data_IF_099744858261
#
_entry.id   IF_099744858261
#
_cell.length_a   1.000
_cell.length_b   1.000
_cell.length_c   1.000
_cell.angle_alpha   90.00
_cell.angle_beta   90.00
_cell.angle_gamma   90.00
#
_symmetry.space_group_name_H-M   'P 1'
#
loop_
_entity.id
_entity.type
_entity.pdbx_description
1 polymer ?
#
# COMPACT_ATOMS: atom_id res chain seq x y z
N UNK A 1 9.83 2.99 4.02
CA UNK A 1 10.35 3.19 2.45
C UNK A 1 11.92 3.83 2.36
N UNK A 2 11.32 5.33 3.07
CA UNK A 2 12.07 6.51 2.80
C UNK A 2 13.31 6.13 3.84
N UNK A 3 13.46 5.42 5.07
CA UNK A 3 14.01 5.33 6.08
C UNK A 3 15.37 4.44 5.46
N UNK A 4 15.31 3.48 4.42
CA UNK A 4 16.12 2.25 3.86
C UNK A 4 16.88 3.42 3.08
N UNK A 5 16.35 4.51 2.00
CA UNK A 5 17.63 5.61 1.57
C UNK A 5 17.93 6.04 2.57
N UNK A 6 17.50 7.07 3.52
CA UNK A 6 18.68 7.83 4.42
C UNK A 6 19.35 6.87 5.19
N UNK A 7 19.19 5.46 6.02
CA UNK A 7 19.97 4.55 6.01
C UNK A 7 21.47 4.13 5.13
N UNK A 8 21.11 3.80 3.94
CA UNK A 8 22.34 3.03 2.99
C UNK A 8 22.74 4.53 2.27
N UNK A 9 22.06 5.13 2.21
CA UNK A 9 23.11 6.64 1.40
C UNK A 9 23.53 7.58 2.00
N UNK A 10 23.68 7.27 3.70
CA UNK A 10 24.38 7.88 4.85
C UNK A 10 25.11 7.02 5.30
N UNK A 11 26.06 7.70 5.95
CA UNK A 11 26.60 6.82 7.06
C UNK A 11 26.10 6.28 8.17
N UNK A 12 25.06 6.47 8.56
CA UNK A 12 24.12 6.22 9.35
C UNK A 12 23.98 4.29 9.42
N UNK A 13 24.01 4.09 8.54
CA UNK A 13 24.26 2.30 8.28
C UNK A 13 25.30 1.97 9.50
N UNK A 14 26.68 2.47 8.78
CA UNK A 14 28.07 1.80 9.16
C UNK A 14 28.16 2.08 10.86
N UNK A 15 27.73 3.90 10.98
CA UNK A 15 27.80 3.93 12.52
C UNK A 15 26.79 2.90 13.38
N UNK A 16 25.48 2.43 12.64
CA UNK A 16 24.68 1.97 13.89
C UNK A 16 25.26 0.73 13.69
N UNK A 17 26.22 0.05 12.54
CA UNK A 17 26.12 -1.50 12.72
C UNK A 17 27.37 -1.38 13.57
N UNK A 18 28.33 -0.78 14.22
CA UNK A 18 29.21 -0.90 14.96
C UNK A 18 28.96 -0.93 16.39
N UNK A 19 27.41 -0.79 16.82
CA UNK A 19 27.30 -0.60 18.17
C UNK A 19 26.15 -2.16 18.36
N UNK A 20 26.03 -3.17 18.99
CA UNK A 20 24.56 -3.71 19.52
C UNK A 20 23.69 -3.20 19.46
N UNK A 21 23.13 -1.86 20.06
CA UNK A 21 22.31 -0.97 20.01
C UNK A 21 21.41 -0.14 19.06
N UNK A 22 22.70 0.08 18.17
CA UNK A 22 21.98 0.30 16.98
C UNK A 22 21.76 -0.65 16.15
N UNK A 23 22.58 -2.26 16.06
CA UNK A 23 21.72 -3.38 15.22
C UNK A 23 20.69 -3.32 16.03
N UNK A 24 19.79 -3.66 17.18
CA UNK A 24 19.08 -3.77 17.60
C UNK A 24 17.76 -2.74 16.98
N UNK A 25 18.36 -1.86 17.25
CA UNK A 25 17.48 -0.27 16.92
C UNK A 25 16.92 -0.33 15.43
N UNK A 26 17.83 -1.00 14.81
CA UNK A 26 17.42 -0.90 13.32
C UNK A 26 16.33 -2.02 12.96
N UNK A 27 16.85 -3.14 13.66
CA UNK A 27 15.74 -4.15 13.21
C UNK A 27 14.05 -4.14 13.92
N UNK A 28 14.37 -3.45 15.34
CA UNK A 28 12.82 -3.01 15.54
C UNK A 28 12.06 -1.62 15.01
N UNK A 29 13.05 -0.85 14.48
CA UNK A 29 12.54 0.23 13.36
C UNK A 29 11.70 -0.31 12.35
N UNK A 30 12.60 -1.34 11.57
CA UNK A 30 12.02 -1.82 10.28
C UNK A 30 11.07 -2.46 10.66
N UNK A 31 11.14 -3.74 11.74
CA UNK A 31 9.89 -4.12 12.08
C UNK A 31 8.66 -3.35 12.36
N UNK A 32 8.83 -2.34 13.12
CA UNK A 32 7.88 -1.89 13.75
C UNK A 32 7.01 -0.96 12.01
N UNK A 33 7.76 -0.44 11.52
CA UNK A 33 7.85 0.53 10.02
C UNK A 33 6.75 -0.52 9.43
N UNK A 34 6.92 -1.88 9.32
CA UNK A 34 6.24 -2.67 8.45
C UNK A 34 5.09 -3.43 9.22
N UNK A 35 5.06 -3.81 10.15
CA UNK A 35 4.11 -3.85 11.16
C UNK A 35 2.67 -2.81 11.25
N UNK A 36 3.20 -1.20 11.29
CA UNK A 36 2.28 -0.87 10.90
C UNK A 36 1.88 -0.23 9.76
N UNK A 37 2.61 0.01 8.85
CA UNK A 37 2.53 0.12 7.40
C UNK A 37 1.30 -0.87 6.94
N UNK A 38 1.23 -2.08 7.17
CA UNK A 38 0.37 -3.53 6.69
C UNK A 38 -0.70 -3.27 7.42
N UNK A 39 -0.82 -2.96 9.00
CA UNK A 39 -1.96 -2.49 10.10
C UNK A 39 -2.31 -1.75 9.29
N UNK A 40 -2.37 -0.21 8.66
CA UNK A 40 -3.22 0.89 8.60
C UNK A 40 -3.53 0.21 7.32
N UNK A 41 -3.02 -0.54 6.41
CA UNK A 41 -3.35 -0.84 4.69
C UNK A 41 -4.08 -1.57 4.59
N UNK A 42 -3.70 -2.70 5.48
CA UNK A 42 -5.07 -3.85 5.29
C UNK A 42 -6.12 -3.89 6.64
N UNK A 43 -6.22 -3.01 7.58
CA UNK A 43 -7.26 -1.95 8.07
C UNK A 43 -8.37 -3.52 8.09
N UNK A 44 -8.29 -4.58 9.08
CA UNK A 44 -8.80 -5.48 9.60
C UNK A 44 -9.73 -4.72 10.65
N UNK A 45 -9.33 -3.73 11.62
CA UNK A 45 -10.38 -3.09 12.30
C UNK A 45 -11.15 -2.35 11.98
N UNK A 46 -12.59 -2.62 12.93
CA UNK A 46 -13.64 -1.66 12.88
C UNK A 46 -13.61 -0.41 12.70
N UNK A 47 -12.69 0.42 11.94
CA UNK A 47 -12.50 1.96 12.01
C UNK A 47 -13.40 2.42 11.01
N UNK A 48 -14.08 3.36 11.85
CA UNK A 48 -15.39 4.21 11.39
C UNK A 48 -14.71 5.07 10.58
N UNK A 49 -13.60 5.76 10.26
CA UNK A 49 -12.51 6.33 9.37
C UNK A 49 -11.78 5.35 8.25
N UNK A 50 -12.77 4.25 7.60
CA UNK A 50 -11.74 3.31 6.87
C UNK A 50 -11.24 4.09 5.52
N UNK A 51 -9.82 3.74 5.62
CA UNK A 51 -9.00 4.50 4.24
C UNK A 51 -9.79 3.81 2.67
N UNK A 52 -10.03 4.91 1.70
CA UNK A 52 -10.84 4.10 0.22
C UNK A 52 -10.31 3.00 -0.15
N UNK A 53 -10.68 1.73 -0.73
CA UNK A 53 -9.78 1.27 -0.69
C UNK A 53 -8.66 1.42 -2.39
N UNK A 54 -8.92 2.66 -3.37
CA UNK A 54 -8.61 3.27 -3.98
C UNK A 54 -7.51 3.94 -3.55
N UNK A 55 -7.26 4.46 -2.38
CA UNK A 55 -6.21 5.13 -1.70
C UNK A 55 -4.95 4.31 -1.07
N UNK A 56 -5.87 2.79 -0.65
CA UNK A 56 -4.96 2.16 0.05
C UNK A 56 -3.71 1.38 -1.55
N UNK A 57 -4.62 0.64 -2.74
CA UNK A 57 -4.18 0.19 -3.81
C UNK A 57 -3.33 1.17 -4.48
N UNK A 58 -3.71 2.94 -4.28
CA UNK A 58 -2.33 3.77 -4.67
C UNK A 58 -1.00 3.30 -4.25
N UNK A 59 -1.62 3.90 -2.64
CA UNK A 59 -0.06 3.40 -1.62
C UNK A 59 0.95 2.69 -1.73
N UNK A 60 -0.25 1.48 -1.92
CA UNK A 60 0.76 -0.20 -1.93
C UNK A 60 1.31 0.15 -3.45
N UNK A 61 1.12 0.49 -4.81
CA UNK A 61 1.65 0.53 -5.98
C UNK A 61 2.98 1.97 -5.70
N UNK A 62 2.94 2.74 -4.90
CA UNK A 62 4.03 3.97 -4.40
C UNK A 62 4.82 3.03 -3.83
N UNK A 63 4.67 1.94 -2.33
CA UNK A 63 5.42 1.07 -1.68
C UNK A 63 6.49 0.34 -2.82
N UNK A 64 5.74 -0.08 -3.45
CA UNK A 64 6.30 -1.05 -4.65
C UNK A 64 7.49 -0.52 -5.45
N UNK A 65 7.03 0.33 -5.93
CA UNK A 65 8.02 1.52 -6.53
C UNK A 65 9.52 1.85 -6.14
N UNK A 66 9.04 2.64 -4.98
CA UNK A 66 9.82 3.30 -3.93
C UNK A 66 11.13 1.69 -3.80
N UNK A 67 10.14 0.89 -3.26
CA UNK A 67 10.99 -0.28 -3.05
C UNK A 67 11.81 -0.75 -4.28
N UNK A 68 11.23 -0.72 -5.11
CA UNK A 68 11.67 -1.04 -6.77
C UNK A 68 13.16 -0.26 -6.90
N UNK A 69 12.84 1.32 -6.69
CA UNK A 69 13.92 2.43 -6.91
C UNK A 69 15.24 1.55 -6.38
N UNK A 70 15.00 1.45 -4.97
CA UNK A 70 15.65 1.17 -3.34
C UNK A 70 16.68 -0.02 -4.28
N UNK A 71 15.91 -0.71 -4.66
CA UNK A 71 16.71 -2.30 -4.77
C UNK A 71 17.65 -1.84 -6.15
N UNK A 72 17.36 -1.21 -7.25
CA UNK A 72 17.80 -1.04 -8.01
C UNK A 72 19.18 -0.08 -7.89
N UNK A 73 19.16 1.07 -6.89
CA UNK A 73 20.12 1.62 -6.47
C UNK A 73 21.19 0.61 -5.68
N UNK A 74 20.42 0.01 -5.08
CA UNK A 74 21.60 -0.91 -4.57
C UNK A 74 22.26 -1.64 -5.38
N UNK A 75 21.83 -2.65 -6.32
CA UNK A 75 22.26 -2.98 -7.50
C UNK A 75 23.29 -2.63 -8.35
N UNK A 76 23.15 -1.17 -8.67
CA UNK A 76 23.65 -0.51 -9.66
C UNK A 76 24.96 0.63 -9.43
N UNK A 77 24.48 0.01 -7.46
CA UNK A 77 25.95 1.09 -7.06
C UNK A 77 27.03 0.27 -7.30
N UNK A 78 28.36 1.16 -7.75
CA UNK A 78 29.55 1.03 -7.91
C UNK A 78 30.72 0.77 -6.38
N UNK A 79 29.71 1.50 -5.38
CA UNK A 79 30.71 1.59 -4.01
C UNK A 79 29.68 1.27 -3.40
N UNK A 80 30.66 0.45 -1.65
CA UNK A 80 29.78 0.11 -0.63
C UNK A 80 28.90 0.88 -0.23
N UNK A 81 27.31 0.36 -0.07
CA UNK A 81 26.70 1.86 0.43
C UNK A 81 27.01 1.03 2.17
N UNK A 82 27.83 0.18 2.53
CA UNK A 82 27.83 0.25 4.60
C UNK A 82 28.27 1.22 4.77
N UNK A 83 28.95 2.29 4.54
CA UNK A 83 29.97 3.29 5.30
C UNK A 83 31.23 2.16 5.38
N UNK A 84 31.77 1.83 4.60
CA UNK A 84 32.67 0.41 4.92
C UNK A 84 32.23 -0.18 6.35
N UNK A 85 31.33 -0.46 7.08
CA UNK A 85 31.27 -1.80 8.03
C UNK A 85 31.81 -3.21 7.64
N UNK A 86 31.36 -3.47 6.43
CA UNK A 86 31.77 -4.74 6.05
C UNK A 86 32.70 -5.07 5.21
N UNK A 87 33.96 -3.85 5.38
CA UNK A 87 35.18 -4.15 4.64
C UNK A 87 35.83 -4.26 6.05
N UNK A 88 35.60 -3.46 7.02
CA UNK A 88 36.22 -3.72 8.32
C UNK A 88 36.33 -4.86 9.27
N UNK A 89 35.40 -6.10 8.52
CA UNK A 89 34.94 -7.40 9.66
C UNK A 89 36.11 -7.98 8.68
N UNK A 90 36.99 -8.05 7.34
CA UNK A 90 37.72 -8.34 7.27
C UNK A 90 36.95 -10.26 7.06
N UNK A 91 36.30 -10.33 6.37
CA UNK A 91 35.59 -12.32 6.36
C UNK A 91 36.37 -12.88 5.56
N UNK A 92 37.28 -13.91 5.81
CA UNK A 92 38.02 -14.78 4.88
C UNK A 92 37.20 -15.46 4.03
N UNK A 93 35.65 -15.66 3.92
CA UNK A 93 35.12 -16.10 2.93
C UNK A 93 34.27 -15.54 2.14
N UNK A 94 34.33 -13.84 2.04
CA UNK A 94 33.77 -12.57 1.36
C UNK A 94 34.44 -12.31 1.06
N UNK A 95 35.22 -12.18 -0.77
CA UNK A 95 36.31 -11.70 -1.09
C UNK A 95 35.98 -10.58 -2.09
N UNK A 96 34.63 -10.21 -2.36
CA UNK A 96 33.98 -9.95 -3.08
C UNK A 96 32.69 -8.63 -2.66
N UNK A 97 32.83 -8.01 -1.78
CA UNK A 97 31.88 -7.30 -1.12
C UNK A 97 30.76 -6.55 -1.63
N UNK A 98 31.35 -6.23 -3.09
CA UNK A 98 30.26 -5.60 -4.54
C UNK A 98 29.26 -6.75 -4.59
N UNK A 99 29.78 -7.78 -5.61
CA UNK A 99 29.44 -8.69 -5.71
C UNK A 99 27.71 -9.34 -4.33
N UNK A 100 28.61 -9.14 -3.31
CA UNK A 100 27.39 -9.78 -1.99
C UNK A 100 26.54 -8.36 -1.82
N UNK A 101 26.79 -7.34 -1.94
CA UNK A 101 25.95 -6.11 -2.06
C UNK A 101 24.60 -6.06 -3.29
N UNK A 102 25.18 -6.37 -4.15
CA UNK A 102 23.94 -6.70 -5.56
C UNK A 102 23.42 -7.96 -5.54
N UNK A 103 24.00 -9.02 -4.81
CA UNK A 103 23.60 -10.11 -4.50
C UNK A 103 22.21 -9.79 -3.22
N UNK A 104 22.23 -9.36 -2.65
CA UNK A 104 21.70 -9.15 -0.99
C UNK A 104 20.79 -7.83 -2.08
N UNK A 105 21.00 -7.22 -2.61
CA UNK A 105 20.11 -6.03 -3.33
C UNK A 105 18.84 -7.12 -4.55
N UNK A 106 19.55 -8.15 -4.91
CA UNK A 106 18.45 -8.62 -5.94
C UNK A 106 17.59 -9.41 -4.93
N UNK A 107 17.73 -10.09 -3.96
CA UNK A 107 16.95 -10.71 -2.69
C UNK A 107 16.40 -10.01 -2.53
N UNK A 108 16.74 -8.72 -2.00
CA UNK A 108 15.43 -7.86 -1.06
C UNK A 108 14.65 -7.64 -2.23
N UNK A 109 14.67 -6.98 -3.71
CA UNK A 109 13.90 -6.91 -4.98
C UNK A 109 12.96 -7.96 -4.79
N UNK A 110 13.73 -8.76 -4.96
CA UNK A 110 12.54 -10.32 -5.41
C UNK A 110 12.25 -11.06 -4.15
N UNK A 111 12.28 -10.48 -2.90
CA UNK A 111 11.63 -10.93 -1.71
C UNK A 111 10.96 -9.87 -0.86
N UNK A 112 11.03 -8.40 -1.45
CA UNK A 112 10.45 -7.44 -1.04
C UNK A 112 8.97 -6.98 -1.27
N UNK A 113 9.01 -7.22 -2.46
CA UNK A 113 7.72 -7.07 -3.15
C UNK A 113 6.47 -8.08 -3.04
N UNK A 114 6.70 -9.09 -2.52
CA UNK A 114 6.02 -10.24 -2.08
C UNK A 114 4.70 -10.02 -0.93
N UNK A 115 5.22 -9.27 0.12
CA UNK A 115 4.17 -8.90 0.84
C UNK A 115 3.65 -8.13 0.50
N UNK A 116 3.95 -6.50 -0.67
CA UNK A 116 3.21 -6.09 -0.99
C UNK A 116 1.82 -6.43 -2.14
N UNK A 117 2.12 -7.74 -2.91
CA UNK A 117 1.66 -8.40 -3.95
C UNK A 117 0.49 -8.90 -3.15
N UNK A 118 0.57 -9.64 -1.57
CA UNK A 118 -0.16 -10.12 -1.28
C UNK A 118 -0.78 -9.37 -0.34
N UNK A 119 -0.50 -7.71 -0.03
CA UNK A 119 -1.68 -6.86 0.76
C UNK A 119 -2.32 -6.08 -0.68
N UNK A 120 -1.94 -6.29 -1.54
CA UNK A 120 -2.69 -5.89 -2.77
C UNK A 120 -3.66 -6.92 -3.29
N UNK A 121 -3.68 -8.02 -3.14
CA UNK A 121 -4.79 -8.61 -3.49
C UNK A 121 -5.62 -8.91 -2.28
N UNK A 122 -5.14 -9.02 -1.44
CA UNK A 122 -6.26 -8.87 -0.06
C UNK A 122 -6.84 -7.77 -0.02
N UNK A 123 -6.75 -6.39 -0.01
CA UNK A 123 -7.51 -5.46 -0.69
C UNK A 123 -7.94 -5.40 -2.01
N UNK A 124 -7.73 -5.89 -2.43
CA UNK A 124 -8.64 -6.23 -3.82
C UNK A 124 -9.85 -7.25 -3.54
N UNK A 125 -9.59 -8.16 -2.75
CA UNK A 125 -10.46 -8.95 -2.63
C UNK A 125 -11.60 -8.79 -1.25
N UNK A 126 -11.18 -7.57 -0.35
CA UNK A 126 -11.81 -6.73 0.57
C UNK A 126 -12.72 -6.12 -0.41
N UNK A 127 -12.38 -5.40 -1.41
CA UNK A 127 -13.24 -4.24 -2.19
C UNK A 127 -14.13 -5.59 -2.68
N UNK A 128 -13.54 -5.55 -3.67
CA UNK A 128 -14.95 -6.95 -3.95
C UNK A 128 -15.88 -7.04 -3.42
N UNK A 129 -15.65 -7.81 -2.08
CA UNK A 129 -16.65 -8.33 -1.06
C UNK A 129 -17.33 -7.54 -0.30
N UNK A 130 -16.85 -6.20 -0.55
CA UNK A 130 -17.29 -4.62 -0.08
C UNK A 130 -18.32 -4.16 -1.00
N UNK A 131 -17.94 -4.11 -1.76
CA UNK A 131 -18.69 -4.01 -3.15
C UNK A 131 -20.47 -4.52 -3.69
N UNK A 132 -20.17 -6.12 -3.71
CA UNK A 132 -21.01 -7.24 -3.40
C UNK A 132 -21.92 -7.16 -2.62
N UNK A 133 -21.60 -6.75 -1.42
CA UNK A 133 -22.34 -6.34 -0.20
C UNK A 133 -23.15 -5.07 -0.33
N UNK A 134 -22.48 -4.18 -0.69
CA UNK A 134 -23.52 -3.04 -0.69
C UNK A 134 -24.38 -2.89 -2.18
N UNK A 135 -24.13 -3.72 -3.25
CA UNK A 135 -24.97 -4.18 -4.21
C UNK A 135 -26.25 -4.50 -3.62
N UNK A 136 -26.02 -6.10 -2.80
CA UNK A 136 -26.93 -6.67 -2.58
C UNK A 136 -27.98 -6.08 -1.04
N UNK A 137 -27.57 -5.16 -0.84
CA UNK A 137 -28.23 -4.04 0.81
C UNK A 137 -29.06 -2.94 -0.25
N UNK A 138 -28.55 -2.20 -1.37
CA UNK A 138 -29.53 -1.49 -2.67
C UNK A 138 -30.52 -2.22 -3.04
N UNK A 139 -30.28 -3.38 -3.86
CA UNK A 139 -31.34 -4.44 -4.29
C UNK A 139 -32.64 -4.56 -3.27
N UNK A 140 -31.76 -5.35 -1.98
CA UNK A 140 -33.19 -5.55 -0.95
C UNK A 140 -33.59 -4.07 -0.37
N UNK A 141 -33.32 -2.91 -0.36
CA UNK A 141 -33.68 -1.64 -0.09
C UNK A 141 -34.89 -0.98 -0.98
N UNK A 142 -34.27 -1.71 -2.27
CA UNK A 142 -35.43 -0.76 -3.64
C UNK A 142 -36.90 -2.01 -3.50
N UNK A 143 -36.39 -3.64 -3.56
CA UNK A 143 -37.26 -4.44 -3.20
C UNK A 143 -38.15 -3.83 -2.25
N UNK A 144 -38.00 -3.71 -1.17
CA UNK A 144 -38.64 -3.33 0.19
C UNK A 144 -39.43 -2.24 0.34
N UNK A 145 -38.91 -1.10 -0.38
CA UNK A 145 -39.56 0.43 -1.27
C UNK A 145 -40.52 -0.08 -1.99
N UNK A 146 -40.62 -1.06 -3.23
CA UNK A 146 -41.52 -1.49 -4.74
C UNK A 146 -42.51 -2.24 -3.52
N UNK A 147 -42.38 -3.01 -2.61
CA UNK A 147 -43.27 -3.52 -2.01
C UNK A 147 -44.17 -2.89 -1.19
N UNK A 148 -43.49 -2.07 -0.53
CA UNK A 148 -44.50 -0.81 0.01
C UNK A 148 -45.06 0.38 -0.99
N UNK A 149 -45.17 -0.12 -1.93
CA UNK A 149 -45.68 1.13 -3.09
C UNK A 149 -45.20 2.71 -2.88
N UNK A 150 -43.89 2.53 -2.53
CA UNK A 150 -43.45 4.06 -2.93
C UNK A 150 -42.67 3.48 -4.05
N UNK A 151 -43.20 4.54 -4.90
CA UNK A 151 -42.15 4.77 -6.67
C UNK A 151 -40.62 5.09 -6.36
N UNK A 152 -39.64 4.44 -7.13
CA UNK A 152 -38.65 4.18 -7.28
C UNK A 152 -37.79 5.70 -7.51
N UNK A 153 -36.69 6.05 -6.88
CA UNK A 153 -36.19 7.38 -7.66
C UNK A 153 -36.14 7.70 -9.15
N UNK A 154 -36.16 6.40 -9.96
CA UNK A 154 -36.19 6.91 -11.29
C UNK A 154 -37.60 7.16 -11.56
N UNK A 155 -38.92 6.50 -11.05
CA UNK A 155 -40.10 7.00 -11.16
C UNK A 155 -40.68 8.31 -10.51
N UNK A 156 -40.12 8.84 -9.60
CA UNK A 156 -40.31 10.02 -8.89
C UNK A 156 -39.69 11.40 -9.76
N UNK A 157 -38.39 10.97 -10.44
CA UNK A 157 -37.35 12.07 -11.48
C UNK A 157 -38.29 11.96 -12.74
N UNK A 158 -38.82 10.78 -13.10
CA UNK A 158 -39.49 10.85 -14.72
C UNK A 158 -40.99 11.91 -14.23
N UNK A 159 -41.47 11.51 -12.59
CA UNK A 159 -42.69 12.19 -12.55
C UNK A 159 -42.48 13.76 -12.37
N UNK A 160 -41.30 13.98 -11.98
CA UNK A 160 -40.79 15.43 -11.62
C UNK A 160 -40.62 16.13 -13.22
N UNK A 161 -40.34 15.42 -13.83
CA UNK A 161 -39.94 15.95 -15.62
C UNK A 161 -40.94 15.69 -16.21
N UNK A 162 -42.29 14.81 -15.99
CA UNK A 162 -43.34 15.28 -16.82
C UNK A 162 -44.19 16.43 -16.05
N UNK A 163 -44.09 16.64 -14.76
CA UNK A 163 -44.63 18.10 -14.29
C UNK A 163 -44.09 19.07 -14.90
N UNK A 164 -42.22 18.86 -15.08
CA UNK A 164 -42.15 20.23 -15.65
C UNK A 164 -42.94 20.63 -17.29
N UNK A 165 -42.70 19.27 -18.24
CA UNK A 165 -42.98 19.69 -19.68
C UNK A 165 -44.43 20.21 -19.44
N UNK A 166 -45.20 19.74 -18.81
CA UNK A 166 -46.66 20.46 -18.76
C UNK A 166 -46.80 22.08 -18.33
N UNK A 167 -46.04 22.26 -18.07
CA UNK A 167 -45.88 23.65 -17.47
C UNK A 167 -44.92 24.58 -17.90
N UNK A 168 -44.64 23.93 -19.14
CA UNK A 168 -43.91 24.47 -20.30
C UNK A 168 -44.68 24.49 -21.37
N UNK A 169 -45.73 23.30 -21.68
CA UNK A 169 -46.64 23.23 -22.00
C UNK A 169 -48.27 24.51 -22.30
N UNK A 170 -48.23 25.38 -20.71
CA UNK A 170 -49.25 25.72 -20.48
C UNK A 170 -48.93 27.08 -20.57
N UNK A 171 -47.33 27.61 -20.71
CA UNK A 171 -46.44 28.72 -20.73
C UNK A 171 -46.53 29.34 -22.34
N UNK A 172 -47.06 28.31 -23.29
CA UNK A 172 -47.21 28.53 -24.56
C UNK A 172 -48.69 29.22 -25.35
#
# INVERSE_FOLDING_TARGET
DGSLFILYFTDLFGNLMQSHAGHLFMNIHFLLAGFLFFHVIIGIDPNPKKIPYIVRIVVLFAAMSIHAFFSIALISASTLLDGGYYASLQTPWLTDLLADQNAGGSIGWAKGESPIILALIATFIQWMREDKRETKRIDRNEARLAAMGEPDELAQYNAYLNTLAKRDEEKK
#
